data_IF_847127635823
#
_entry.id   IF_847127635823
#
_cell.length_a   1.000
_cell.length_b   1.000
_cell.length_c   1.000
_cell.angle_alpha   90.00
_cell.angle_beta   90.00
_cell.angle_gamma   90.00
#
_symmetry.space_group_name_H-M   'P 1'
#
loop_
_entity.id
_entity.type
_entity.pdbx_description
1 polymer ?
#
# COMPACT_ATOMS: atom_id res chain seq x y z
N UNK A 1 1.12 -13.51 -13.57
CA UNK A 1 0.01 -12.33 -12.56
C UNK A 1 1.28 -11.79 -11.94
N UNK A 2 1.71 -10.77 -11.39
CA UNK A 2 2.36 -9.85 -10.71
C UNK A 2 1.30 -9.53 -9.21
N UNK A 3 1.88 -11.06 -8.14
CA UNK A 3 0.85 -10.59 -7.37
C UNK A 3 1.76 -9.83 -5.62
N UNK A 4 1.67 -8.83 -5.17
CA UNK A 4 2.08 -8.48 -3.63
C UNK A 4 1.87 -9.48 -3.18
N UNK A 5 3.12 -9.66 -1.94
CA UNK A 5 2.91 -10.54 -1.18
C UNK A 5 2.62 -9.67 0.50
N UNK A 6 1.52 -10.04 0.93
CA UNK A 6 1.74 -9.47 2.26
C UNK A 6 2.35 -10.22 3.66
N UNK A 7 3.46 -9.44 4.10
CA UNK A 7 3.84 -10.11 5.24
C UNK A 7 2.93 -10.48 6.59
N UNK A 8 2.76 -11.21 6.95
CA UNK A 8 2.34 -11.24 8.33
C UNK A 8 2.34 -12.24 9.19
N UNK A 9 3.81 -11.49 9.98
CA UNK A 9 4.18 -11.35 11.02
C UNK A 9 3.94 -11.18 12.62
N UNK A 10 3.74 -12.68 13.40
CA UNK A 10 2.83 -12.57 14.48
C UNK A 10 4.66 -12.31 15.07
N UNK A 11 4.14 -11.38 16.64
CA UNK A 11 5.41 -10.96 17.35
C UNK A 11 6.34 -12.01 17.93
N UNK A 12 7.74 -12.30 17.09
CA UNK A 12 8.31 -13.30 18.20
C UNK A 12 9.00 -12.78 19.20
N UNK A 13 8.47 -13.34 20.15
CA UNK A 13 9.34 -12.73 21.49
C UNK A 13 10.59 -13.94 21.72
N UNK A 14 11.45 -13.26 21.69
CA UNK A 14 12.69 -14.46 22.56
C UNK A 14 12.80 -13.97 23.78
N UNK A 15 12.39 -14.78 24.66
CA UNK A 15 12.97 -14.44 26.38
C UNK A 15 14.38 -15.11 26.07
N UNK A 16 14.89 -14.37 26.51
CA UNK A 16 16.64 -14.13 26.89
C UNK A 16 16.83 -13.33 28.20
N UNK A 17 16.54 -13.98 29.00
CA UNK A 17 17.11 -13.61 30.55
C UNK A 17 18.41 -13.77 31.02
N UNK A 18 18.84 -11.86 31.25
CA UNK A 18 20.04 -11.79 31.32
C UNK A 18 19.70 -9.63 31.70
N UNK A 19 20.31 -9.47 32.75
CA UNK A 19 20.43 -8.14 33.50
C UNK A 19 21.55 -7.48 33.50
N UNK A 20 21.05 -6.17 33.39
CA UNK A 20 22.03 -4.97 33.50
C UNK A 20 22.89 -4.71 32.44
N UNK A 21 23.36 -2.87 31.77
CA UNK A 21 23.56 -1.95 32.82
C UNK A 21 22.86 -1.07 31.27
N UNK A 22 23.12 0.47 31.76
CA UNK A 22 22.74 1.69 30.82
C UNK A 22 23.78 2.36 29.99
N UNK A 23 23.00 2.72 29.14
CA UNK A 23 23.93 4.00 28.00
C UNK A 23 22.88 5.26 28.31
N UNK A 24 23.56 6.08 27.86
CA UNK A 24 22.87 7.45 28.23
C UNK A 24 23.32 7.66 26.34
N UNK A 25 22.23 8.89 25.87
CA UNK A 25 22.10 9.55 24.13
C UNK A 25 22.98 10.85 24.16
N UNK A 26 23.66 10.67 23.21
CA UNK A 26 24.32 11.89 22.91
C UNK A 26 22.86 12.48 21.67
N UNK A 27 22.49 14.04 21.60
CA UNK A 27 21.81 14.34 20.50
C UNK A 27 22.71 14.68 19.47
N UNK A 28 22.30 14.72 17.96
CA UNK A 28 22.83 15.28 17.27
C UNK A 28 22.19 15.58 16.23
N UNK A 29 21.36 16.94 16.03
CA UNK A 29 20.83 17.30 15.20
C UNK A 29 21.55 18.12 13.70
N UNK A 30 21.15 17.75 12.69
CA UNK A 30 21.76 18.34 11.74
C UNK A 30 20.49 18.15 10.68
N UNK A 31 19.99 19.59 10.30
CA UNK A 31 18.71 20.12 9.89
C UNK A 31 19.20 20.36 8.30
N UNK A 32 19.03 19.56 7.33
CA UNK A 32 19.41 19.75 6.09
C UNK A 32 18.03 20.74 5.64
N UNK A 33 17.94 21.46 4.96
CA UNK A 33 17.13 22.70 4.46
C UNK A 33 17.38 23.12 3.17
N UNK A 34 16.55 22.32 2.33
CA UNK A 34 16.58 22.54 0.79
C UNK A 34 15.33 23.46 0.40
N UNK A 35 16.38 24.67 -0.13
CA UNK A 35 15.41 25.43 -0.82
C UNK A 35 14.41 25.11 -2.30
N UNK A 36 13.17 25.14 -1.92
CA UNK A 36 12.51 24.80 -3.19
C UNK A 36 12.58 26.21 -4.01
N UNK A 37 12.83 26.17 -5.46
CA UNK A 37 12.94 26.64 -6.43
C UNK A 37 11.64 26.80 -7.44
N UNK A 38 10.78 27.52 -7.72
CA UNK A 38 9.75 27.87 -7.84
C UNK A 38 9.93 28.19 -9.41
N UNK A 39 9.62 26.94 -10.46
CA UNK A 39 9.61 27.09 -11.84
C UNK A 39 8.21 27.60 -11.89
N UNK A 40 8.29 29.31 -12.86
CA UNK A 40 7.42 29.77 -13.50
C UNK A 40 7.33 29.38 -14.46
N UNK A 41 6.04 29.01 -14.82
CA UNK A 41 5.35 27.53 -16.03
C UNK A 41 4.29 28.78 -16.18
N UNK A 42 3.98 30.17 -17.64
CA UNK A 42 3.05 30.48 -17.92
C UNK A 42 2.13 28.99 -18.59
N UNK A 43 1.00 28.92 -18.45
CA UNK A 43 0.44 27.78 -18.95
C UNK A 43 0.12 28.45 -20.18
N UNK A 44 0.44 28.06 -21.70
CA UNK A 44 -0.35 28.42 -22.67
C UNK A 44 -1.63 27.34 -22.74
N UNK A 45 -2.79 28.39 -22.95
CA UNK A 45 -4.18 27.36 -23.10
C UNK A 45 -4.10 26.36 -23.98
N UNK A 46 -4.27 25.07 -23.47
CA UNK A 46 -3.96 23.60 -24.30
C UNK A 46 -5.77 23.75 -25.61
N UNK A 47 -5.49 23.86 -26.32
CA UNK A 47 -6.14 23.78 -27.80
C UNK A 47 -7.32 22.83 -28.07
N UNK A 48 -7.08 21.42 -27.33
CA UNK A 48 -7.42 20.42 -27.49
C UNK A 48 -7.91 19.78 -26.19
N UNK A 49 -9.44 19.30 -26.00
CA UNK A 49 -9.81 18.08 -24.53
C UNK A 49 -10.16 16.96 -25.20
N UNK A 50 -9.57 15.83 -24.00
CA UNK A 50 -9.44 14.56 -24.39
C UNK A 50 -10.57 13.91 -23.60
N UNK A 51 -11.29 12.74 -23.58
CA UNK A 51 -11.96 12.22 -22.17
C UNK A 51 -10.73 11.07 -22.43
N UNK A 52 -10.92 10.54 -21.20
CA UNK A 52 -9.53 9.63 -20.85
C UNK A 52 -10.40 8.40 -19.89
N UNK A 53 -10.76 7.09 -20.45
CA UNK A 53 -10.89 6.19 -19.40
C UNK A 53 -9.77 4.82 -19.19
N UNK A 54 -9.79 5.29 -17.76
CA UNK A 54 -8.95 3.63 -17.57
C UNK A 54 -9.65 2.94 -16.64
N UNK A 55 -10.06 1.62 -17.31
CA UNK A 55 -10.59 0.33 -16.25
C UNK A 55 -9.70 -0.83 -15.76
N UNK A 56 -10.09 -0.81 -15.01
CA UNK A 56 -8.93 -2.02 -14.59
C UNK A 56 -9.59 -2.66 -13.24
N UNK A 57 -9.12 -4.34 -13.16
CA UNK A 57 -9.38 -4.65 -11.97
C UNK A 57 -8.48 -5.13 -10.63
N UNK A 58 -7.16 -4.06 -11.02
CA UNK A 58 -5.80 -4.36 -10.06
C UNK A 58 -4.71 -4.52 -10.88
N UNK A 59 -5.30 -5.60 -11.56
CA UNK A 59 -4.22 -6.58 -12.70
C UNK A 59 -4.05 -6.21 -13.53
N UNK A 60 -5.30 -6.32 -14.61
CA UNK A 60 -4.96 -5.64 -15.97
C UNK A 60 -5.60 -4.22 -16.37
N UNK A 61 -4.84 -3.79 -16.86
CA UNK A 61 -4.84 -1.94 -17.10
C UNK A 61 -5.26 -1.86 -18.49
N UNK A 62 -6.73 -1.48 -19.18
CA UNK A 62 -6.72 -0.85 -20.19
C UNK A 62 -7.12 0.76 -20.54
N UNK A 63 -6.37 1.56 -21.06
CA UNK A 63 -7.29 2.66 -21.15
C UNK A 63 -7.42 3.17 -22.67
N UNK A 64 -8.71 3.99 -22.63
CA UNK A 64 -9.63 4.59 -23.91
C UNK A 64 -10.01 6.43 -23.91
N UNK A 65 -9.12 6.84 -25.29
CA UNK A 65 -8.64 8.73 -25.14
C UNK A 65 -9.98 8.74 -26.40
N UNK A 66 -10.52 9.36 -26.08
CA UNK A 66 -11.68 10.15 -27.22
C UNK A 66 -11.20 11.60 -27.10
N UNK A 67 -10.68 12.22 -28.28
CA UNK A 67 -11.07 13.52 -27.95
C UNK A 67 -12.14 14.37 -28.77
N UNK A 68 -12.63 15.75 -28.20
CA UNK A 68 -14.00 15.83 -27.85
C UNK A 68 -14.31 16.47 -29.13
N UNK A 69 -13.38 16.72 -30.28
CA UNK A 69 -13.69 17.20 -31.68
C UNK A 69 -13.32 16.02 -32.46
N UNK A 70 -13.68 15.02 -31.75
CA UNK A 70 -13.30 13.56 -32.76
C UNK A 70 -12.02 13.41 -33.58
N UNK A 71 -10.96 14.12 -33.15
CA UNK A 71 -9.94 13.98 -33.74
C UNK A 71 -9.19 12.46 -33.63
N UNK A 72 -8.40 11.91 -34.14
CA UNK A 72 -7.59 10.98 -34.15
C UNK A 72 -6.48 11.51 -32.63
N UNK A 73 -6.85 10.75 -31.46
CA UNK A 73 -6.02 11.11 -30.10
C UNK A 73 -4.43 10.21 -30.82
N UNK A 74 -3.07 11.29 -30.29
CA UNK A 74 -1.85 10.56 -30.61
C UNK A 74 -1.77 9.34 -30.02
N UNK A 75 -1.27 7.99 -31.21
CA UNK A 75 -1.39 6.79 -30.26
C UNK A 75 0.16 7.20 -29.74
N UNK A 76 1.26 7.46 -29.65
CA UNK A 76 2.32 7.60 -28.41
C UNK A 76 1.68 7.93 -27.07
N UNK A 77 0.95 9.05 -26.68
CA UNK A 77 -0.23 9.65 -25.72
C UNK A 77 -0.54 8.41 -26.01
N UNK A 78 -1.29 7.54 -25.66
CA UNK A 78 -2.16 6.97 -25.41
C UNK A 78 -1.56 5.51 -24.83
N UNK A 79 -0.20 5.04 -25.49
CA UNK A 79 0.74 4.55 -25.05
C UNK A 79 1.35 4.77 -23.92
N UNK A 80 1.76 5.69 -23.45
CA UNK A 80 2.47 6.47 -22.71
C UNK A 80 1.13 6.40 -21.15
N UNK A 81 0.13 7.27 -21.41
CA UNK A 81 -0.65 7.19 -20.55
C UNK A 81 -1.12 5.61 -19.72
N UNK A 82 -1.09 4.33 -20.52
CA UNK A 82 -1.73 3.35 -20.49
C UNK A 82 -0.35 2.46 -19.12
N UNK A 83 0.90 2.81 -20.02
CA UNK A 83 1.98 2.46 -19.21
C UNK A 83 2.36 3.35 -18.13
N UNK A 84 1.90 4.13 -17.94
CA UNK A 84 1.87 4.80 -16.88
C UNK A 84 0.45 4.58 -15.48
N UNK A 85 -0.43 4.56 -16.21
CA UNK A 85 -1.59 4.15 -15.26
C UNK A 85 -1.33 2.95 -14.84
N UNK A 86 -1.13 1.93 -15.68
CA UNK A 86 -0.47 0.06 -15.19
C UNK A 86 0.63 0.72 -13.93
N UNK A 87 1.62 1.09 -14.11
CA UNK A 87 2.14 1.32 -13.15
C UNK A 87 2.11 2.01 -11.95
N UNK A 88 1.17 2.58 -11.77
CA UNK A 88 0.50 3.31 -10.87
C UNK A 88 -0.68 2.65 -10.05
N UNK A 89 -1.56 2.27 -10.84
CA UNK A 89 -2.18 1.16 -10.49
C UNK A 89 -1.72 0.00 -9.45
N UNK A 90 -0.48 -0.49 -9.78
CA UNK A 90 0.44 -1.09 -9.14
C UNK A 90 0.98 -0.36 -8.10
N UNK A 91 1.12 0.50 -7.64
CA UNK A 91 1.77 1.06 -6.96
C UNK A 91 1.03 1.23 -5.60
N UNK A 92 1.91 1.18 -4.04
CA UNK A 92 0.84 1.05 -3.16
C UNK A 92 0.23 2.37 -2.46
N UNK A 93 1.19 3.41 -2.98
CA UNK A 93 0.99 5.00 -2.47
C UNK A 93 0.43 5.72 -3.63
N UNK A 94 -0.08 5.21 -4.67
CA UNK A 94 -0.86 5.26 -5.84
C UNK A 94 -2.36 6.11 -4.97
N UNK A 95 -2.99 6.81 -5.49
CA UNK A 95 -3.94 7.43 -5.23
C UNK A 95 -4.82 7.96 -6.40
N UNK A 96 -6.19 7.74 -6.86
CA UNK A 96 -7.39 8.19 -7.66
C UNK A 96 -6.68 9.47 -8.54
N UNK A 97 -6.49 10.50 -6.95
CA UNK A 97 -5.80 11.61 -7.70
C UNK A 97 -4.40 11.97 -8.44
N UNK A 98 -3.31 10.69 -7.56
CA UNK A 98 -2.48 11.07 -8.36
C UNK A 98 -2.31 10.29 -9.92
N UNK A 99 -2.87 9.42 -10.09
CA UNK A 99 -3.24 8.63 -11.35
C UNK A 99 -4.04 9.63 -12.06
N UNK A 100 -4.85 10.25 -11.83
CA UNK A 100 -5.38 11.37 -12.89
C UNK A 100 -4.50 12.39 -13.03
N UNK A 101 -3.46 12.82 -11.86
CA UNK A 101 -2.60 13.82 -12.26
C UNK A 101 -1.75 13.67 -13.18
N UNK A 102 -0.99 12.75 -13.28
CA UNK A 102 -0.23 11.67 -13.97
C UNK A 102 -0.67 11.78 -15.66
N UNK A 103 -2.04 11.13 -15.65
CA UNK A 103 -2.59 11.20 -16.84
C UNK A 103 -2.73 12.41 -17.40
N UNK A 104 -3.57 13.53 -16.80
CA UNK A 104 -3.29 14.82 -17.36
C UNK A 104 -1.73 15.45 -17.72
N UNK A 105 -0.92 15.35 -16.71
CA UNK A 105 0.43 15.51 -17.32
C UNK A 105 1.06 15.22 -18.39
N UNK A 106 0.78 14.14 -19.01
CA UNK A 106 0.72 13.45 -20.30
C UNK A 106 0.58 13.85 -21.14
N UNK A 107 -0.95 13.80 -20.81
CA UNK A 107 -2.15 14.88 -21.84
C UNK A 107 -1.51 16.13 -22.64
N UNK A 108 -1.14 16.78 -21.64
CA UNK A 108 -0.39 18.56 -21.18
C UNK A 108 1.01 18.54 -21.59
N UNK A 109 1.77 17.09 -21.99
CA UNK A 109 2.50 17.66 -23.28
C UNK A 109 2.32 17.29 -24.71
N UNK A 110 1.21 16.81 -24.78
CA UNK A 110 0.65 17.27 -26.53
C UNK A 110 -0.41 17.55 -26.65
N UNK A 111 -0.57 19.19 -25.50
CA UNK A 111 -1.53 20.23 -26.06
C UNK A 111 -2.87 19.98 -25.62
N UNK A 112 -3.12 18.76 -25.07
CA UNK A 112 -4.76 18.33 -24.17
C UNK A 112 -4.49 19.15 -23.09
N UNK A 113 -6.02 18.71 -22.88
CA UNK A 113 -6.50 18.84 -21.12
C UNK A 113 -7.65 17.86 -21.18
N UNK A 114 -6.68 17.00 -20.28
CA UNK A 114 -7.41 15.89 -20.03
C UNK A 114 -8.46 15.75 -18.89
N UNK A 115 -10.36 14.99 -19.19
CA UNK A 115 -10.46 14.60 -18.35
C UNK A 115 -10.72 12.86 -17.86
N UNK A 116 -10.70 12.75 -16.85
CA UNK A 116 -10.01 10.99 -16.62
C UNK A 116 -10.92 10.87 -15.49
N UNK A 117 -11.24 9.64 -15.79
CA UNK A 117 -12.19 8.50 -15.52
C UNK A 117 -11.75 7.72 -14.98
N UNK A 118 -11.53 6.74 -13.94
CA UNK A 118 -11.12 5.44 -13.26
C UNK A 118 -12.22 4.31 -13.00
N UNK A 119 -12.29 3.42 -13.61
CA UNK A 119 -13.59 2.03 -13.59
C UNK A 119 -12.70 1.27 -13.46
N UNK A 120 -13.54 0.98 -11.90
CA UNK A 120 -13.04 -0.67 -12.00
C UNK A 120 -14.27 -1.34 -11.67
N UNK A 121 -13.99 -2.84 -10.87
CA UNK A 121 -15.12 -3.72 -10.48
C UNK A 121 -16.05 -3.21 -9.45
N UNK A 122 -15.27 -2.04 -8.66
CA UNK A 122 -15.80 -1.72 -7.36
C UNK A 122 -16.29 -0.25 -7.89
N UNK A 123 -16.64 0.21 -9.15
CA UNK A 123 -17.17 1.32 -9.51
C UNK A 123 -16.42 2.57 -10.41
N UNK A 124 -16.98 3.65 -9.93
CA UNK A 124 -15.95 4.71 -10.88
C UNK A 124 -15.68 5.53 -9.68
N UNK A 125 -14.09 5.74 -10.34
CA UNK A 125 -12.77 6.10 -9.05
C UNK A 125 -12.46 5.05 -7.87
N UNK A 126 -12.74 4.23 -7.75
CA UNK A 126 -12.22 3.23 -6.95
C UNK A 126 -11.23 2.36 -7.62
N UNK A 127 -9.81 2.59 -6.77
CA UNK A 127 -8.80 1.97 -7.55
C UNK A 127 -8.75 0.45 -6.56
N UNK A 128 -8.43 -0.56 -7.25
CA UNK A 128 -8.15 -2.33 -6.51
C UNK A 128 -6.78 -2.06 -6.44
N UNK A 129 -6.75 -3.09 -5.19
CA UNK A 129 -5.31 -3.76 -4.88
C UNK A 129 -5.36 -4.65 -4.61
N UNK A 130 -4.72 -5.31 -5.35
CA UNK A 130 -4.54 -6.92 -5.39
C UNK A 130 -3.51 -7.43 -4.45
N UNK A 131 -4.14 -8.56 -3.75
CA UNK A 131 -3.08 -9.17 -2.74
C UNK A 131 -2.79 -10.41 -2.27
N UNK A 132 -1.78 -11.55 -1.93
CA UNK A 132 -1.83 -12.41 -1.53
C UNK A 132 -1.14 -12.23 0.12
N UNK A 133 -2.32 -13.20 0.92
CA UNK A 133 -2.49 -13.33 2.10
C UNK A 133 -0.90 -14.10 2.72
N UNK A 134 -0.12 -13.86 3.28
CA UNK A 134 1.26 -14.81 3.90
C UNK A 134 1.35 -14.86 4.97
N UNK A 135 0.76 -15.56 5.94
CA UNK A 135 0.62 -16.47 7.39
C UNK A 135 -0.31 -16.35 7.86
N UNK A 136 -0.48 -16.56 8.96
CA UNK A 136 -1.78 -17.26 9.89
C UNK A 136 -2.27 -16.44 10.82
N UNK A 137 -1.57 -15.10 10.32
CA UNK A 137 -2.48 -14.31 11.66
C UNK A 137 -4.13 -13.62 11.32
N UNK A 138 -4.44 -14.13 10.58
CA UNK A 138 -6.07 -13.59 10.16
C UNK A 138 -6.62 -15.06 10.25
N UNK A 139 -6.26 -16.35 10.22
CA UNK A 139 -7.25 -17.50 10.49
C UNK A 139 -8.09 -16.94 11.53
N UNK A 140 -9.47 -17.23 11.42
CA UNK A 140 -10.08 -18.31 10.48
C UNK A 140 -10.91 -17.38 9.13
N UNK A 141 -10.37 -16.28 9.72
CA UNK A 141 -10.99 -15.42 8.30
C UNK A 141 -10.30 -15.46 7.32
N UNK A 142 -8.96 -15.30 6.80
CA UNK A 142 -8.14 -15.22 5.73
C UNK A 142 -7.09 -16.32 5.96
N UNK A 143 -7.14 -16.96 5.17
CA UNK A 143 -5.99 -18.39 4.93
C UNK A 143 -4.88 -17.70 4.01
N UNK A 144 -3.50 -18.55 5.31
CA UNK A 144 -2.46 -18.25 4.31
C UNK A 144 -2.21 -19.07 1.99
N UNK A 145 -1.75 -18.24 1.81
CA UNK A 145 -1.61 -18.15 0.61
C UNK A 145 -3.01 -17.38 -0.28
N UNK A 146 -3.76 -17.20 0.33
CA UNK A 146 -4.97 -16.47 -0.15
C UNK A 146 -5.34 -15.35 -1.07
N UNK A 147 -5.21 -15.14 -1.88
CA UNK A 147 -5.63 -13.97 -3.01
C UNK A 147 -7.24 -12.96 -2.52
N UNK A 148 -6.28 -12.16 -2.25
CA UNK A 148 -7.44 -10.79 -1.73
C UNK A 148 -7.26 -9.86 -2.53
N UNK A 149 -8.48 -9.02 -2.63
CA UNK A 149 -8.50 -7.48 -3.55
C UNK A 149 -9.42 -6.63 -2.59
N UNK A 150 -8.27 -5.46 -1.91
CA UNK A 150 -9.01 -4.10 -1.36
C UNK A 150 -9.21 -2.84 -2.01
N UNK A 151 -9.50 -2.22 -1.97
CA UNK A 151 -9.90 -0.83 -2.44
C UNK A 151 -8.88 0.27 -1.93
N UNK A 152 -7.97 1.21 -2.45
CA UNK A 152 -7.83 1.86 -1.80
C UNK A 152 -8.31 2.65 -1.53
N UNK A 153 -8.42 3.62 0.07
CA UNK A 153 -9.07 3.99 0.60
C UNK A 153 -8.58 4.35 1.49
N UNK A 154 -9.26 5.72 2.74
CA UNK A 154 -8.85 6.29 3.97
C UNK A 154 -10.02 6.17 4.83
N UNK A 155 -11.39 6.00 4.05
CA UNK A 155 -12.57 5.60 4.40
C UNK A 155 -12.81 4.41 5.23
N UNK A 156 -12.47 4.12 6.22
CA UNK A 156 -12.65 2.75 6.93
C UNK A 156 -13.15 2.65 8.54
N UNK A 157 -13.73 1.82 9.00
CA UNK A 157 -14.84 1.61 9.94
C UNK A 157 -14.23 0.52 10.59
N UNK A 158 -14.28 0.78 11.91
CA UNK A 158 -14.15 -0.42 12.93
C UNK A 158 -14.96 -1.79 12.46
N UNK A 159 -14.19 -2.99 12.69
CA UNK A 159 -14.38 -3.81 12.15
C UNK A 159 -14.01 -4.72 10.37
N UNK A 160 -13.91 -3.19 9.67
CA UNK A 160 -12.88 -3.70 8.31
C UNK A 160 -11.72 -4.25 8.28
N UNK A 161 -11.61 -5.11 7.56
CA UNK A 161 -9.87 -5.66 7.39
C UNK A 161 -9.57 -4.42 6.32
N UNK A 162 -8.40 -4.27 7.04
CA UNK A 162 -7.28 -3.44 5.97
C UNK A 162 -5.86 -3.73 6.07
N UNK A 163 -5.83 -3.64 4.54
CA UNK A 163 -3.98 -3.51 4.18
C UNK A 163 -3.06 -2.35 4.58
N UNK A 164 -2.21 -2.41 5.95
CA UNK A 164 -1.38 -1.14 5.96
C UNK A 164 -0.15 -1.48 6.33
N UNK A 165 0.94 -0.52 5.58
CA UNK A 165 1.96 -0.06 5.93
C UNK A 165 2.50 -0.28 7.69
N UNK A 166 2.84 -1.38 7.82
CA UNK A 166 3.77 -1.23 9.00
C UNK A 166 5.49 -1.11 9.11
N UNK A 167 6.12 -0.24 9.90
CA UNK A 167 7.07 0.45 9.74
C UNK A 167 8.53 -0.78 9.75
N UNK A 168 8.26 -1.93 10.72
CA UNK A 168 9.14 -3.14 10.90
C UNK A 168 8.75 -4.31 10.26
N UNK A 169 7.33 -4.53 9.63
CA UNK A 169 6.86 -5.50 8.88
C UNK A 169 6.30 -5.39 7.69
N UNK A 170 6.42 -3.83 6.91
CA UNK A 170 6.37 -3.94 5.68
C UNK A 170 4.75 -3.86 5.90
N UNK A 171 4.10 -4.50 4.42
CA UNK A 171 2.50 -4.50 4.33
C UNK A 171 1.88 -5.86 4.95
N UNK A 172 0.89 -5.26 5.82
CA UNK A 172 -0.02 -6.02 6.61
C UNK A 172 -1.62 -6.16 6.38
N UNK A 173 -2.00 -7.36 6.87
CA UNK A 173 -3.31 -7.28 6.43
C UNK A 173 -3.83 -7.52 7.57
N UNK A 174 -4.85 -6.45 8.38
CA UNK A 174 -5.28 -7.33 9.82
C UNK A 174 -6.78 -6.40 9.75
N UNK A 175 -7.62 -6.85 11.21
CA UNK A 175 -8.42 -5.80 11.33
C UNK A 175 -8.55 -5.05 12.13
N UNK A 176 -9.63 -3.86 11.73
CA UNK A 176 -9.76 -2.79 12.51
C UNK A 176 -10.52 -3.02 13.75
N UNK A 177 -9.95 -3.08 14.92
CA UNK A 177 -10.43 -3.12 16.55
C UNK A 177 -11.21 -1.77 17.01
N UNK A 178 -10.30 -0.49 16.72
CA UNK A 178 -10.40 0.56 17.07
C UNK A 178 -10.08 1.83 16.32
N UNK A 179 -10.98 2.67 16.53
CA UNK A 179 -9.79 4.11 15.34
C UNK A 179 -10.23 5.53 16.67
N UNK A 180 -9.28 6.02 16.95
CA UNK A 180 -9.09 6.87 17.83
C UNK A 180 -8.15 8.13 17.06
N UNK A 181 -8.93 9.06 16.99
CA UNK A 181 -8.19 10.54 15.69
C UNK A 181 -7.49 9.85 14.82
N UNK A 182 -6.27 10.27 14.65
CA UNK A 182 -5.54 9.74 13.77
C UNK A 182 -4.91 8.74 13.70
N UNK A 183 -5.20 7.83 14.61
CA UNK A 183 -5.03 6.60 14.75
C UNK A 183 -5.96 5.26 14.73
N UNK A 184 -5.02 4.17 14.37
CA UNK A 184 -6.29 3.06 13.86
C UNK A 184 -5.60 1.68 14.95
N UNK A 185 -6.29 1.33 15.82
CA UNK A 185 -5.83 0.10 16.21
C UNK A 185 -6.05 -1.40 15.35
N UNK A 186 -5.18 -1.95 15.07
CA UNK A 186 -5.12 -3.42 14.08
C UNK A 186 -4.80 -4.35 15.01
N UNK A 187 -5.74 -5.92 14.96
CA UNK A 187 -5.88 -6.80 15.87
C UNK A 187 -5.46 -7.68 14.57
N UNK A 188 -5.28 -8.82 15.64
CA UNK A 188 -4.89 -10.37 14.40
C UNK A 188 -6.06 -10.58 14.89
N UNK A 189 -6.79 -11.63 13.85
CA UNK A 189 -8.06 -12.68 14.05
C UNK A 189 -7.58 -14.01 14.98
N UNK A 190 -6.82 -14.21 14.35
CA UNK A 190 -5.71 -15.60 14.65
C UNK A 190 -5.23 -15.38 16.41
N UNK A 191 -5.82 -15.85 17.37
CA UNK A 191 -5.30 -15.06 18.70
C UNK A 191 -4.62 -16.75 19.71
N UNK A 192 -4.26 -17.28 18.85
CA UNK A 192 -3.75 -18.41 19.29
C UNK A 192 -2.25 -17.70 19.52
N UNK A 193 -1.45 -18.49 20.51
CA UNK A 193 -0.10 -18.12 20.67
C UNK A 193 0.60 -19.54 20.89
N UNK A 194 2.27 -19.45 19.24
CA UNK A 194 2.19 -20.68 19.52
C UNK A 194 3.92 -20.40 20.30
N UNK A 195 3.97 -21.47 20.74
CA UNK A 195 5.54 -21.85 21.32
C UNK A 195 6.41 -22.97 21.16
N UNK A 196 7.70 -22.79 20.55
CA UNK A 196 8.18 -23.48 20.17
C UNK A 196 9.51 -23.82 20.77
N UNK A 197 10.70 -24.80 20.62
CA UNK A 197 12.26 -24.50 20.99
C UNK A 197 12.79 -24.86 19.54
N UNK A 198 14.04 -23.51 19.52
CA UNK A 198 14.38 -23.82 18.63
C UNK A 198 16.07 -23.60 19.27
N UNK A 199 17.04 -24.23 18.17
CA UNK A 199 18.37 -24.00 18.64
C UNK A 199 19.16 -22.84 18.08
N UNK A 200 20.31 -21.81 18.73
CA UNK A 200 20.78 -21.07 18.52
C UNK A 200 22.69 -21.14 18.65
N UNK A 201 23.09 -21.37 17.55
CA UNK A 201 24.52 -21.38 17.99
C UNK A 201 25.24 -20.12 17.66
N UNK A 202 26.19 -20.68 18.81
CA UNK A 202 26.57 -19.87 19.44
C UNK A 202 28.05 -19.50 19.15
N UNK A 203 28.58 -19.96 18.07
CA UNK A 203 29.98 -19.39 17.22
C UNK A 203 31.18 -20.28 18.01
N UNK A 204 31.16 -21.36 19.22
CA UNK A 204 31.93 -22.09 19.29
C UNK A 204 31.75 -24.04 19.33
N UNK A 205 30.48 -24.10 19.13
CA UNK A 205 30.49 -25.39 19.16
C UNK A 205 29.61 -25.96 19.91
N UNK A 206 28.95 -24.71 21.00
CA UNK A 206 27.54 -24.97 21.52
C UNK A 206 26.31 -24.78 21.00
N UNK A 207 25.37 -25.18 21.41
CA UNK A 207 24.10 -24.89 20.58
C UNK A 207 23.34 -24.70 22.12
N UNK A 208 22.26 -23.42 22.61
CA UNK A 208 21.18 -23.27 23.20
C UNK A 208 19.92 -23.61 22.97
N UNK A 209 19.07 -23.94 23.55
CA UNK A 209 17.32 -24.13 23.59
C UNK A 209 17.00 -22.71 23.81
N UNK A 210 16.86 -22.29 22.74
CA UNK A 210 15.95 -20.92 22.97
C UNK A 210 14.45 -21.19 22.91
N UNK A 211 13.42 -20.76 23.83
CA UNK A 211 11.73 -21.07 23.59
C UNK A 211 11.95 -19.51 23.01
N UNK A 212 10.92 -19.64 22.19
CA UNK A 212 10.26 -18.64 21.34
C UNK A 212 8.58 -19.25 20.88
N UNK A 213 8.40 -17.70 21.63
CA UNK A 213 6.84 -17.89 21.58
C UNK A 213 6.57 -16.56 20.72
N UNK A 214 5.38 -17.00 19.41
CA UNK A 214 4.65 -16.30 18.78
C UNK A 214 3.42 -16.00 19.01
N UNK A 215 3.02 -14.47 19.69
CA UNK A 215 1.96 -13.92 19.96
C UNK A 215 1.37 -13.36 18.43
N UNK A 216 -0.15 -13.06 18.72
CA UNK A 216 -1.09 -12.61 17.99
C UNK A 216 -0.40 -10.90 17.54
N UNK A 217 0.17 -10.21 16.40
CA UNK A 217 0.39 -8.88 16.50
C UNK A 217 -1.04 -7.63 16.65
N UNK A 218 -0.99 -7.06 17.81
CA UNK A 218 -1.90 -6.29 18.09
C UNK A 218 -1.13 -4.64 17.86
N UNK A 219 -1.51 -3.68 17.04
CA UNK A 219 -0.32 -2.75 17.35
C UNK A 219 -1.29 -1.25 16.73
N UNK A 220 -0.77 -0.06 16.76
CA UNK A 220 -1.73 0.92 16.50
C UNK A 220 -0.50 1.73 15.89
N UNK A 221 -1.73 2.46 14.38
CA UNK A 221 -0.51 2.82 13.32
C UNK A 221 -1.62 4.08 13.15
N UNK A 222 -0.47 5.02 12.76
CA UNK A 222 -1.66 6.27 12.02
C UNK A 222 -2.60 5.52 10.47
N UNK A 223 -3.19 6.40 10.91
CA UNK A 223 -4.49 5.83 9.27
C UNK A 223 -4.01 6.19 8.17
N UNK A 224 -3.19 7.19 7.98
CA UNK A 224 -2.37 7.31 6.79
C UNK A 224 -1.54 5.90 6.26
N UNK A 225 -0.82 5.02 7.36
CA UNK A 225 -0.60 4.09 7.29
C UNK A 225 -1.66 3.07 6.42
N UNK A 226 -2.69 2.91 6.65
CA UNK A 226 -4.07 2.16 6.28
C UNK A 226 -3.91 2.33 4.07
N UNK A 227 -3.74 1.40 3.63
CA UNK A 227 -3.47 1.67 2.03
C UNK A 227 -4.80 1.29 1.73
N UNK A 228 -5.87 0.10 2.13
CA UNK A 228 -7.36 -0.10 1.79
C UNK A 228 -7.76 -0.77 2.31
N UNK A 229 -9.31 -1.48 2.03
CA UNK A 229 -10.15 -1.73 2.38
C UNK A 229 -10.53 -3.19 1.79
N UNK A 230 -10.29 -4.19 2.23
CA UNK A 230 -10.28 -5.82 1.99
C UNK A 230 -11.70 -5.75 1.26
N UNK A 231 -12.27 -6.16 -0.07
CA UNK A 231 -13.34 -6.17 -0.26
C UNK A 231 -13.57 -7.89 -0.50
N UNK A 232 -12.95 -8.34 -0.97
CA UNK A 232 -12.56 -9.88 -1.90
C UNK A 232 -11.80 -10.33 -1.05
N UNK A 233 -12.34 -11.45 -0.55
CA UNK A 233 -11.69 -12.94 0.12
C UNK A 233 -12.63 -14.37 0.03
#
# INVERSE_FOLDING_TARGET
MRTKVIAIIGIIVVVLAALVVAFHPTENTDKLTISNVTPNQTAEAAQHHVNVVVKTDGTDVSLHATAADNSAVPAKMIARMNSTADADIQSETSTVNSVKADIKAIAAKYNYTANVTIVSQFGTDQLPFPATVDGTSMIPTLEDGQDIIAVKTKSIKVGDIVIAEHPSYGLIVKRVAKISGSKVYLKSDNREVDTYQTQQDMGNGTYEVVTVTKSPLDTWLSRSSVIGVVKVY
#
